data_IF_236333994548
#
_entry.id   IF_236333994548
#
_cell.length_a   1.000
_cell.length_b   1.000
_cell.length_c   1.000
_cell.angle_alpha   90.00
_cell.angle_beta   90.00
_cell.angle_gamma   90.00
#
_symmetry.space_group_name_H-M   'P 1'
#
loop_
_entity.id
_entity.type
_entity.pdbx_description
1 polymer ?
#
# COMPACT_ATOMS: atom_id res chain seq x y z
N UNK A 1 22.08 19.41 10.49
CA UNK A 1 21.19 18.30 10.10
C UNK A 1 20.14 18.45 12.04
N UNK A 2 19.08 18.64 11.66
CA UNK A 2 18.42 18.74 12.60
C UNK A 2 18.07 17.69 13.59
N UNK A 3 17.57 18.39 14.93
CA UNK A 3 17.99 16.95 16.25
C UNK A 3 16.43 15.60 15.81
N UNK A 4 15.29 16.83 15.06
CA UNK A 4 14.60 15.18 14.29
C UNK A 4 14.91 14.21 13.33
N UNK A 5 15.71 14.81 12.57
CA UNK A 5 15.61 14.27 11.71
C UNK A 5 17.23 13.07 11.91
N UNK A 6 17.61 12.68 12.96
CA UNK A 6 18.72 12.30 13.39
C UNK A 6 17.31 10.62 14.41
N UNK A 7 16.67 11.59 14.96
CA UNK A 7 15.65 10.82 15.72
C UNK A 7 15.16 9.70 14.97
N UNK A 8 14.01 10.07 13.22
CA UNK A 8 13.22 8.91 12.84
C UNK A 8 14.50 8.29 12.08
N UNK A 9 15.20 8.59 11.75
CA UNK A 9 16.39 7.78 10.76
C UNK A 9 16.97 6.68 12.04
N UNK A 10 17.46 6.61 13.15
CA UNK A 10 17.28 5.33 14.37
C UNK A 10 16.53 4.85 14.59
N UNK A 11 15.19 5.83 15.04
CA UNK A 11 14.06 4.97 15.23
C UNK A 11 13.41 4.17 14.12
N UNK A 12 13.25 4.55 12.72
CA UNK A 12 13.55 3.79 11.67
C UNK A 12 14.46 2.30 11.41
N UNK A 13 15.73 2.32 12.02
CA UNK A 13 16.69 1.19 11.87
C UNK A 13 16.49 0.56 13.10
N UNK A 14 16.11 0.87 14.22
CA UNK A 14 15.98 0.11 15.80
C UNK A 14 14.54 -1.01 15.18
N UNK A 15 13.21 -0.01 14.60
CA UNK A 15 12.04 -0.77 14.07
C UNK A 15 12.12 -1.97 13.17
N UNK A 16 13.06 -1.42 11.74
CA UNK A 16 13.31 -2.66 11.35
C UNK A 16 14.03 -3.66 11.71
N UNK A 17 14.83 -3.19 12.47
CA UNK A 17 16.02 -4.19 13.36
C UNK A 17 15.38 -5.51 13.73
N UNK A 18 14.09 -4.59 15.22
CA UNK A 18 12.69 -5.34 15.43
C UNK A 18 12.03 -6.22 14.41
N UNK A 19 11.89 -6.06 13.70
CA UNK A 19 10.99 -6.96 12.60
C UNK A 19 11.96 -7.82 12.27
N UNK A 20 13.26 -7.54 12.01
CA UNK A 20 14.15 -8.83 11.42
C UNK A 20 14.41 -9.63 12.07
N UNK A 21 14.41 -9.49 13.28
CA UNK A 21 14.98 -10.35 14.63
C UNK A 21 13.22 -11.09 15.07
N UNK A 22 12.44 -10.05 14.77
CA UNK A 22 10.98 -11.19 15.05
C UNK A 22 11.05 -12.50 14.29
N UNK A 23 10.45 -13.63 15.22
CA UNK A 23 10.18 -15.00 14.37
C UNK A 23 9.01 -14.53 13.45
N UNK A 24 8.57 -14.23 12.70
CA UNK A 24 7.08 -13.85 12.29
C UNK A 24 6.48 -15.01 12.15
N UNK A 25 5.50 -14.84 12.95
CA UNK A 25 4.16 -15.65 13.06
C UNK A 25 3.37 -15.04 11.43
N UNK A 26 2.98 -16.48 10.43
CA UNK A 26 2.43 -16.15 9.46
C UNK A 26 1.19 -15.43 10.06
N UNK A 27 0.44 -15.06 10.71
CA UNK A 27 -0.75 -15.14 11.20
C UNK A 27 -0.83 -13.28 10.71
N UNK A 28 -2.07 -13.06 9.80
CA UNK A 28 -2.55 -12.01 9.18
C UNK A 28 -2.25 -10.51 9.85
N UNK A 29 -2.95 -10.85 11.36
CA UNK A 29 -2.72 -9.49 12.39
C UNK A 29 -1.45 -9.03 12.70
N UNK A 30 -0.26 -10.19 12.55
CA UNK A 30 1.00 -9.78 12.84
C UNK A 30 1.76 -8.59 11.56
N UNK A 31 1.41 -9.28 10.68
CA UNK A 31 2.25 -8.87 9.30
C UNK A 31 1.33 -7.25 9.65
N UNK A 32 0.44 -7.29 9.12
CA UNK A 32 -0.30 -5.82 9.51
C UNK A 32 0.22 -5.09 10.60
N UNK A 33 -0.12 -5.69 11.96
CA UNK A 33 0.95 -5.01 12.88
C UNK A 33 2.02 -4.40 12.74
N UNK A 34 2.85 -5.19 11.63
CA UNK A 34 4.21 -4.55 11.26
C UNK A 34 4.29 -3.37 10.30
N UNK A 35 2.96 -3.67 9.22
CA UNK A 35 3.22 -2.58 8.32
C UNK A 35 2.69 -1.10 9.34
N UNK A 36 1.80 -1.36 10.09
CA UNK A 36 0.93 -0.14 10.52
C UNK A 36 1.90 0.05 11.44
N UNK A 37 3.06 0.05 12.00
CA UNK A 37 4.56 0.54 13.29
C UNK A 37 4.81 0.82 12.33
N UNK A 38 5.54 0.79 11.26
CA UNK A 38 6.12 1.98 9.91
C UNK A 38 5.04 3.34 9.86
N UNK A 39 3.70 2.60 9.15
CA UNK A 39 2.88 3.74 9.15
C UNK A 39 2.57 5.12 10.77
N UNK A 40 2.84 4.14 11.74
CA UNK A 40 2.93 5.27 12.92
C UNK A 40 3.90 5.90 13.07
N UNK A 41 5.19 5.42 13.15
CA UNK A 41 6.55 6.20 12.85
C UNK A 41 6.47 7.29 11.85
N UNK A 42 5.63 6.89 10.38
CA UNK A 42 5.71 7.89 9.59
C UNK A 42 4.82 9.02 10.38
N UNK A 43 3.44 8.82 10.61
CA UNK A 43 2.80 9.58 11.13
C UNK A 43 3.11 10.31 11.47
N UNK A 44 3.52 10.25 12.98
CA UNK A 44 4.25 11.08 13.82
C UNK A 44 4.98 12.02 13.67
N UNK A 45 6.21 11.43 12.86
CA UNK A 45 7.19 12.68 12.34
C UNK A 45 6.66 13.53 10.99
N UNK A 46 5.81 13.03 10.44
CA UNK A 46 4.88 14.36 9.35
C UNK A 46 4.56 15.32 10.16
N UNK A 47 3.46 14.84 11.16
CA UNK A 47 2.88 16.01 12.04
C UNK A 47 3.92 16.78 12.77
N UNK A 48 5.04 16.31 12.90
CA UNK A 48 6.03 17.24 13.68
C UNK A 48 6.24 18.28 12.70
N UNK A 49 6.88 17.50 11.51
CA UNK A 49 7.59 18.46 10.24
C UNK A 49 6.13 19.25 10.20
N UNK A 50 4.89 19.17 9.63
CA UNK A 50 3.85 20.04 9.31
C UNK A 50 4.00 20.88 10.26
N UNK A 51 3.94 20.76 11.87
CA UNK A 51 3.84 22.00 12.39
C UNK A 51 5.10 22.91 12.96
N UNK A 52 6.12 22.47 12.62
CA UNK A 52 7.63 22.61 12.56
C UNK A 52 7.67 24.31 10.93
N UNK A 53 6.90 23.46 9.69
CA UNK A 53 6.55 24.38 9.17
C UNK A 53 5.59 25.80 9.43
N UNK A 54 5.18 25.69 10.18
CA UNK A 54 4.06 26.37 10.10
C UNK A 54 2.52 26.26 9.70
N UNK A 55 2.64 25.64 8.95
CA UNK A 55 1.53 24.73 8.19
C UNK A 55 0.48 24.25 9.11
N UNK A 56 -1.00 24.65 8.95
CA UNK A 56 -2.09 24.85 9.90
C UNK A 56 -3.38 24.71 8.79
N UNK A 57 -4.54 25.05 9.58
CA UNK A 57 -5.89 24.72 8.61
C UNK A 57 -5.93 26.27 8.32
N UNK A 58 -6.25 26.26 6.81
CA UNK A 58 -7.25 26.25 6.60
C UNK A 58 -6.90 24.27 5.43
N UNK A 59 -5.66 24.40 5.22
CA UNK A 59 -5.19 23.39 4.63
C UNK A 59 -5.08 21.63 5.34
N UNK A 60 -5.15 20.53 4.89
CA UNK A 60 -4.78 19.56 5.06
C UNK A 60 -3.85 18.92 4.68
N UNK A 61 -3.25 18.07 5.56
CA UNK A 61 -1.93 17.02 4.95
C UNK A 61 -2.67 15.73 5.02
N UNK A 62 -2.69 15.05 3.89
CA UNK A 62 -3.48 13.32 3.75
C UNK A 62 -1.88 12.49 3.43
N UNK A 63 -2.52 11.41 3.97
CA UNK A 63 -1.38 10.02 3.60
C UNK A 63 -2.42 9.57 1.85
N UNK A 64 -1.98 9.09 1.19
CA UNK A 64 -2.60 8.67 -0.14
C UNK A 64 -1.87 7.35 -0.93
N UNK A 65 -2.61 6.37 -1.63
CA UNK A 65 -2.37 5.55 -1.92
C UNK A 65 -1.58 4.33 -0.90
N UNK A 66 -0.71 3.70 -1.06
CA UNK A 66 -0.19 2.42 0.13
C UNK A 66 -0.20 3.09 1.19
N UNK A 67 0.38 3.85 1.52
CA UNK A 67 0.42 4.98 3.00
C UNK A 67 -0.49 5.23 3.15
N UNK A 68 -1.73 5.69 2.77
CA UNK A 68 -2.89 5.84 3.08
C UNK A 68 -3.66 4.76 3.23
N UNK A 69 -3.56 3.72 2.73
CA UNK A 69 -4.65 2.68 2.99
C UNK A 69 -3.90 1.67 4.54
N UNK A 70 -2.93 2.60 5.18
CA UNK A 70 -1.70 2.19 6.43
C UNK A 70 -0.97 0.78 6.32
N UNK A 71 -0.75 0.75 4.83
CA UNK A 71 0.23 -0.36 4.58
C UNK A 71 2.00 0.33 3.68
N UNK A 72 2.82 0.31 5.18
CA UNK A 72 4.20 0.96 4.57
C UNK A 72 5.15 -0.03 4.74
N UNK A 73 5.28 -0.88 3.76
CA UNK A 73 6.88 -1.75 3.40
C UNK A 73 8.27 -0.97 3.71
N UNK A 74 8.67 -1.73 4.68
CA UNK A 74 10.41 -1.12 5.12
C UNK A 74 11.38 -0.27 4.25
N UNK A 75 10.95 -0.05 2.97
CA UNK A 75 11.69 1.07 1.92
C UNK A 75 10.30 1.46 1.09
N UNK A 76 9.20 1.22 0.98
CA UNK A 76 8.42 1.49 0.23
C UNK A 76 8.00 3.43 0.20
N UNK A 77 8.29 3.97 -0.72
CA UNK A 77 7.60 5.57 -0.78
C UNK A 77 6.75 5.89 -0.22
N UNK A 78 6.90 7.06 0.79
CA UNK A 78 5.80 8.00 1.66
C UNK A 78 5.02 8.80 0.61
N UNK A 79 3.39 8.63 0.29
CA UNK A 79 2.69 9.33 -0.62
C UNK A 79 1.96 10.05 -0.02
N UNK A 80 2.26 11.77 -0.21
CA UNK A 80 1.30 12.90 0.96
C UNK A 80 0.54 13.58 -0.11
N UNK A 81 -0.47 14.28 0.43
CA UNK A 81 -1.19 15.05 -0.26
C UNK A 81 -1.37 16.62 0.34
N UNK A 82 -1.02 17.50 0.25
CA UNK A 82 -1.17 18.49 0.84
C UNK A 82 -2.56 19.02 -0.40
N UNK A 83 -3.53 19.24 0.49
CA UNK A 83 -4.92 19.16 0.14
C UNK A 83 -5.59 20.70 0.63
N UNK A 84 -5.85 21.93 -0.30
CA UNK A 84 -5.47 23.28 -0.25
C UNK A 84 -7.19 23.59 -0.27
N UNK A 85 -7.96 24.31 0.18
CA UNK A 85 -9.19 24.99 -0.74
C UNK A 85 -9.35 25.21 -1.93
N UNK A 86 -10.46 25.72 -2.25
CA UNK A 86 -10.48 26.25 -3.60
C UNK A 86 -10.30 27.36 -3.69
N UNK A 87 -10.79 28.00 -2.57
CA UNK A 87 -10.04 29.67 -2.92
C UNK A 87 -8.74 29.95 -2.32
N UNK A 88 -7.86 28.85 -2.15
CA UNK A 88 -6.49 29.35 -2.00
C UNK A 88 -6.04 28.93 -3.38
N UNK A 89 -5.11 30.02 -3.75
CA UNK A 89 -4.11 29.78 -5.17
C UNK A 89 -2.82 29.85 -4.57
N UNK A 90 -2.11 28.80 -4.40
CA UNK A 90 -0.36 29.02 -4.23
C UNK A 90 0.46 29.88 -4.87
N UNK A 91 0.28 30.30 -6.43
CA UNK A 91 0.31 31.06 -7.49
C UNK A 91 0.85 32.15 -6.69
N UNK A 92 -0.44 32.85 -5.95
CA UNK A 92 -0.97 33.93 -5.11
C UNK A 92 0.08 34.14 -4.25
N UNK A 93 -0.03 33.28 -3.55
CA UNK A 93 0.82 33.10 -1.95
C UNK A 93 2.00 32.57 -1.94
N UNK A 94 2.39 33.70 -1.84
CA UNK A 94 4.43 32.91 -1.62
C UNK A 94 4.82 32.89 -0.03
N UNK A 95 3.80 33.81 0.77
CA UNK A 95 3.91 32.74 2.40
C UNK A 95 3.55 31.29 2.37
N UNK A 96 2.74 31.06 1.70
CA UNK A 96 2.28 29.90 1.73
C UNK A 96 3.07 28.83 1.42
N UNK A 97 3.05 29.51 -0.28
CA UNK A 97 4.25 28.68 -1.13
C UNK A 97 5.36 28.08 -0.07
N UNK A 98 6.16 29.07 0.31
CA UNK A 98 7.22 29.01 1.26
C UNK A 98 7.29 27.86 2.42
N UNK A 99 5.70 28.04 3.12
CA UNK A 99 5.95 27.02 4.03
C UNK A 99 5.48 25.82 3.44
N UNK A 100 4.72 25.52 2.29
CA UNK A 100 4.98 24.01 1.64
C UNK A 100 6.12 23.33 1.33
N UNK A 101 6.47 24.57 0.62
CA UNK A 101 8.50 23.71 -0.01
C UNK A 101 9.26 23.58 1.21
N UNK A 102 9.09 24.46 2.79
CA UNK A 102 9.50 23.64 3.11
C UNK A 102 9.39 22.71 4.30
N UNK A 103 8.27 22.81 4.24
CA UNK A 103 8.05 21.74 4.74
C UNK A 103 7.94 20.18 4.00
N UNK A 104 8.09 19.85 2.19
CA UNK A 104 8.60 19.37 1.83
C UNK A 104 10.15 19.14 1.84
N UNK A 105 10.79 19.97 1.99
CA UNK A 105 12.45 19.83 2.42
C UNK A 105 13.21 19.23 3.64
N UNK A 106 11.79 19.66 4.79
CA UNK A 106 12.11 18.92 5.96
C UNK A 106 11.93 17.69 5.88
N UNK A 107 10.73 17.44 5.20
CA UNK A 107 10.69 15.11 4.94
C UNK A 107 12.06 15.13 4.48
N UNK A 108 12.65 15.72 3.51
CA UNK A 108 13.68 15.13 2.32
C UNK A 108 15.11 15.29 3.46
N UNK A 109 15.13 15.94 4.30
CA UNK A 109 16.37 16.30 4.92
C UNK A 109 16.02 15.05 6.15
N UNK A 110 15.04 14.63 6.83
CA UNK A 110 14.42 13.92 8.06
C UNK A 110 14.87 12.43 7.35
N UNK A 111 15.42 11.85 5.72
CA UNK A 111 15.41 10.94 5.46
C UNK A 111 14.02 10.08 4.93
N UNK A 112 12.69 10.77 4.65
CA UNK A 112 11.73 10.68 4.62
C UNK A 112 11.83 10.32 2.64
N UNK A 113 11.66 9.18 1.96
CA UNK A 113 11.30 9.49 0.37
C UNK A 113 9.95 9.52 0.24
N UNK A 114 9.30 11.07 -0.04
CA UNK A 114 8.09 11.32 0.01
C UNK A 114 7.84 11.51 -1.89
N UNK A 115 6.73 10.89 -1.79
CA UNK A 115 6.39 11.83 -3.28
C UNK A 115 5.15 12.53 -3.04
N UNK A 116 5.17 14.18 -3.30
CA UNK A 116 4.39 14.90 -2.54
C UNK A 116 3.72 15.49 -3.89
N UNK A 117 2.11 15.56 -3.50
CA UNK A 117 1.77 16.76 -4.37
C UNK A 117 0.87 17.55 -3.29
N UNK A 118 0.46 18.80 -4.53
CA UNK A 118 0.19 20.12 -3.57
C UNK A 118 -1.45 20.63 -4.85
N UNK A 119 -2.68 20.21 -4.27
CA UNK A 119 -3.79 20.36 -5.11
C UNK A 119 -4.81 20.91 -4.77
N UNK A 120 -5.76 21.62 -4.83
CA UNK A 120 -7.59 22.15 -4.49
C UNK A 120 -8.33 21.03 -4.57
N UNK A 121 -9.11 20.93 -3.86
CA UNK A 121 -10.32 19.98 -3.42
C UNK A 121 -10.75 20.27 -4.65
N UNK A 122 -11.02 21.09 -6.28
CA UNK A 122 -11.47 20.85 -7.06
C UNK A 122 -10.19 20.07 -8.17
N UNK A 123 -9.28 20.75 -8.13
CA UNK A 123 -8.14 19.60 -8.75
C UNK A 123 -7.88 18.98 -8.60
N UNK A 124 -8.66 17.90 -7.38
CA UNK A 124 -7.96 16.29 -6.95
C UNK A 124 -9.23 15.57 -7.94
N UNK A 125 -10.80 16.01 -7.92
CA UNK A 125 -12.06 15.64 -8.50
C UNK A 125 -11.34 15.73 -10.06
N UNK A 126 -11.07 16.51 -10.69
CA UNK A 126 -10.45 17.22 -12.07
C UNK A 126 -9.52 15.97 -12.58
N UNK A 127 -8.59 15.53 -12.00
CA UNK A 127 -7.32 15.05 -12.39
C UNK A 127 -7.68 13.30 -11.83
N UNK A 128 -8.68 12.99 -10.88
CA UNK A 128 -9.44 11.59 -10.79
C UNK A 128 -10.20 11.12 -11.72
N UNK A 129 -10.90 11.93 -12.31
CA UNK A 129 -11.55 11.79 -12.96
C UNK A 129 -10.91 11.37 -14.74
N UNK A 130 -9.83 11.77 -14.94
CA UNK A 130 -8.84 11.83 -15.72
C UNK A 130 -7.87 10.34 -15.83
N UNK A 131 -6.92 10.08 -14.90
CA UNK A 131 -6.38 9.17 -14.51
C UNK A 131 -6.52 8.47 -13.01
N UNK A 132 -6.88 7.13 -13.65
CA UNK A 132 -7.16 5.84 -12.78
C UNK A 132 -6.02 5.30 -11.41
N UNK A 133 -5.14 5.84 -11.97
CA UNK A 133 -3.71 5.46 -11.08
C UNK A 133 -4.02 7.03 -10.12
N UNK A 134 -3.99 8.32 -10.40
CA UNK A 134 -4.67 9.38 -9.40
C UNK A 134 -5.79 9.04 -8.87
N UNK A 135 -7.21 8.54 -9.38
CA UNK A 135 -8.17 8.02 -8.60
C UNK A 135 -8.02 7.17 -7.27
N UNK A 136 -7.18 6.12 -7.60
CA UNK A 136 -7.18 4.87 -6.65
C UNK A 136 -6.34 5.29 -5.65
N UNK A 137 -5.51 6.42 -5.96
CA UNK A 137 -4.59 7.15 -5.13
C UNK A 137 -5.34 7.68 -3.82
N UNK A 138 -6.14 8.45 -4.52
CA UNK A 138 -6.96 9.45 -3.66
C UNK A 138 -8.26 8.36 -3.19
N UNK A 139 -8.67 7.55 -3.95
CA UNK A 139 -9.74 6.25 -3.01
C UNK A 139 -9.01 6.15 -1.38
N UNK A 140 -7.60 5.74 -1.28
CA UNK A 140 -7.26 5.31 -0.50
C UNK A 140 -6.33 6.81 0.60
N UNK A 141 -7.24 7.88 0.86
CA UNK A 141 -6.76 9.12 1.40
C UNK A 141 -7.12 8.92 2.76
N UNK A 142 -6.30 9.46 3.40
CA UNK A 142 -6.46 9.49 5.20
C UNK A 142 -5.88 10.35 5.68
N UNK A 143 -6.60 11.02 6.74
CA UNK A 143 -6.17 12.72 7.04
C UNK A 143 -5.08 12.06 8.27
N UNK A 144 -3.89 13.08 8.16
CA UNK A 144 -2.84 13.30 8.93
C UNK A 144 -2.85 14.16 9.67
N UNK A 145 -3.02 15.51 9.38
CA UNK A 145 -2.66 16.84 9.74
C UNK A 145 -3.30 17.84 9.04
N UNK A 146 -3.52 19.34 9.92
CA UNK A 146 -4.61 20.73 9.31
C UNK A 146 -6.20 20.17 9.64
N UNK A 147 -6.96 21.03 8.73
CA UNK A 147 -8.15 20.93 8.88
C UNK A 147 -8.78 18.98 8.20
N UNK A 148 -9.58 18.96 9.36
CA UNK A 148 -10.41 17.80 9.39
C UNK A 148 -11.71 17.87 8.31
N UNK A 149 -12.23 19.72 8.58
CA UNK A 149 -13.46 19.40 7.56
C UNK A 149 -13.36 19.63 6.20
N UNK A 150 -12.35 20.11 5.73
CA UNK A 150 -11.67 20.27 4.37
C UNK A 150 -11.11 18.78 3.95
N UNK A 151 -10.61 17.79 4.74
CA UNK A 151 -10.33 15.99 4.47
C UNK A 151 -11.53 15.82 4.59
N UNK A 152 -13.19 15.72 5.39
CA UNK A 152 -14.32 15.09 5.40
C UNK A 152 -14.70 15.93 3.85
N UNK A 153 -15.03 17.02 3.91
CA UNK A 153 -15.58 18.12 2.00
C UNK A 153 -15.17 17.00 1.13
N UNK A 154 -13.62 16.81 1.10
CA UNK A 154 -13.31 16.12 0.18
C UNK A 154 -13.63 14.39 -0.09
N UNK A 155 -13.42 14.21 1.10
CA UNK A 155 -13.73 12.63 1.23
C UNK A 155 -15.51 12.33 0.64
N UNK A 156 -16.45 13.28 0.91
CA UNK A 156 -17.92 13.36 0.67
C UNK A 156 -17.90 13.77 -1.01
N UNK A 157 -17.44 14.72 -1.31
CA UNK A 157 -17.31 14.94 -2.64
C UNK A 157 -16.81 13.89 -3.91
N UNK A 158 -15.40 13.77 -3.63
CA UNK A 158 -15.04 12.34 -4.32
C UNK A 158 -15.39 11.22 -4.20
N UNK A 159 -16.16 10.40 -3.26
CA UNK A 159 -17.29 9.72 -3.14
C UNK A 159 -18.43 10.17 -4.28
N UNK A 160 -19.27 10.84 -4.29
CA UNK A 160 -19.83 11.94 -4.64
C UNK A 160 -19.85 11.64 -6.52
N UNK A 161 -18.76 11.74 -6.56
CA UNK A 161 -17.75 11.94 -7.91
C UNK A 161 -17.68 10.22 -8.73
N UNK A 162 -17.69 9.85 -7.78
CA UNK A 162 -16.62 7.79 -7.87
C UNK A 162 -18.26 7.40 -8.60
N UNK A 163 -17.81 6.58 -10.05
CA UNK A 163 -18.41 5.62 -11.01
C UNK A 163 -17.65 4.49 -10.39
N UNK A 164 -18.46 3.46 -9.36
CA UNK A 164 -18.03 2.74 -9.41
C UNK A 164 -17.89 1.52 -10.56
N UNK A 165 -18.46 1.33 -11.40
CA UNK A 165 -18.63 0.22 -12.75
C UNK A 165 -17.24 1.07 -13.60
N UNK A 166 -17.01 2.01 -13.71
CA UNK A 166 -16.54 2.69 -14.51
C UNK A 166 -14.56 2.53 -14.02
N UNK A 167 -15.15 2.71 -13.10
CA UNK A 167 -13.59 2.61 -11.98
C UNK A 167 -13.23 0.84 -12.15
N UNK A 168 -14.55 0.06 -11.94
CA UNK A 168 -14.03 -1.30 -12.30
C UNK A 168 -13.23 -1.88 -13.38
N UNK A 169 -14.20 -1.08 -14.78
CA UNK A 169 -13.74 -1.67 -15.88
C UNK A 169 -12.44 -0.97 -16.23
N UNK A 170 -11.43 0.63 -15.60
CA UNK A 170 -10.52 0.61 -15.74
C UNK A 170 -9.47 0.48 -15.30
N UNK A 171 -9.73 -0.69 -14.05
CA UNK A 171 -9.11 -1.30 -12.63
C UNK A 171 -8.81 -2.86 -13.79
N UNK A 172 -9.78 -3.45 -14.18
CA UNK A 172 -9.41 -4.30 -14.52
C UNK A 172 -8.73 -4.34 -16.20
N UNK A 173 -8.71 -3.40 -17.08
CA UNK A 173 -7.91 -3.00 -18.25
C UNK A 173 -6.19 -2.84 -17.86
N UNK A 174 -6.26 -2.16 -16.43
CA UNK A 174 -4.96 -1.58 -15.94
C UNK A 174 -3.98 -2.96 -15.18
N UNK A 175 -5.12 -3.62 -15.23
CA UNK A 175 -4.77 -5.22 -14.71
C UNK A 175 -4.37 -5.98 -15.54
N UNK A 176 -4.71 -6.46 -16.70
CA UNK A 176 -4.53 -7.23 -18.12
C UNK A 176 -3.20 -6.85 -18.69
N UNK A 177 -3.28 -5.31 -18.66
CA UNK A 177 -1.76 -4.54 -19.27
C UNK A 177 -1.16 -5.37 -18.58
N UNK A 178 -0.91 -4.74 -17.35
CA UNK A 178 -0.17 -5.39 -16.25
C UNK A 178 0.65 -6.76 -16.35
N UNK A 179 -0.59 -7.67 -16.40
CA UNK A 179 -0.33 -9.00 -16.67
C UNK A 179 0.17 -9.53 -17.93
N UNK A 180 0.35 -8.77 -18.67
CA UNK A 180 0.66 -8.87 -20.11
C UNK A 180 2.55 -8.84 -19.88
N UNK A 181 2.42 -7.80 -18.82
CA UNK A 181 3.99 -7.37 -18.84
C UNK A 181 4.41 -8.29 -18.00
N UNK A 182 4.49 -9.20 -17.71
CA UNK A 182 4.23 -9.81 -16.92
C UNK A 182 3.97 -11.93 -17.17
N UNK A 183 4.12 -11.79 -18.95
CA UNK A 183 3.87 -13.07 -19.27
C UNK A 183 2.69 -13.76 -18.87
N UNK A 184 1.41 -13.18 -18.42
CA UNK A 184 0.14 -13.76 -17.79
C UNK A 184 0.64 -14.70 -17.02
N UNK A 185 1.19 -15.34 -16.52
CA UNK A 185 1.94 -16.06 -15.55
C UNK A 185 2.10 -15.83 -13.89
N UNK A 186 1.65 -16.61 -13.12
CA UNK A 186 2.13 -16.37 -11.56
C UNK A 186 3.56 -17.59 -12.30
N UNK A 187 4.13 -18.02 -12.33
CA UNK A 187 5.19 -18.87 -12.36
C UNK A 187 6.19 -18.66 -12.75
N UNK A 188 6.77 -17.08 -13.00
CA UNK A 188 7.88 -16.90 -13.14
C UNK A 188 9.11 -17.03 -12.49
N UNK A 189 10.45 -17.77 -12.74
CA UNK A 189 11.96 -17.87 -11.95
C UNK A 189 12.04 -16.85 -10.76
N UNK A 190 11.75 -15.80 -11.36
CA UNK A 190 11.84 -14.34 -10.36
C UNK A 190 10.80 -13.20 -10.60
N UNK A 191 9.36 -13.74 -9.77
CA UNK A 191 8.58 -12.88 -9.88
C UNK A 191 8.57 -11.88 -8.75
N UNK A 192 7.60 -10.69 -9.34
CA UNK A 192 7.69 -9.14 -8.64
C UNK A 192 6.57 -10.04 -7.81
N UNK A 193 6.04 -10.33 -6.74
CA UNK A 193 5.43 -10.25 -5.61
C UNK A 193 3.80 -9.59 -5.44
N UNK A 194 4.54 -8.21 -5.83
CA UNK A 194 3.78 -7.13 -5.81
C UNK A 194 2.45 -6.96 -7.32
N UNK A 195 3.35 -7.24 -8.39
CA UNK A 195 2.92 -7.00 -9.36
C UNK A 195 2.63 -7.90 -10.32
N UNK A 196 3.48 -8.67 -10.80
CA UNK A 196 2.89 -10.19 -11.12
C UNK A 196 1.43 -11.13 -10.77
N UNK A 197 0.76 -11.59 -12.06
CA UNK A 197 -0.30 -12.41 -11.55
C UNK A 197 -0.51 -13.28 -10.36
N UNK A 198 -1.29 -12.35 -9.67
CA UNK A 198 -1.62 -13.22 -8.13
C UNK A 198 -1.09 -12.94 -7.10
N UNK A 199 -0.03 -11.54 -8.00
CA UNK A 199 0.63 -10.87 -6.33
C UNK A 199 -0.66 -9.92 -5.76
N UNK A 200 0.12 -9.23 -4.65
CA UNK A 200 -0.42 -8.03 -3.63
C UNK A 200 -1.58 -7.32 -4.44
N UNK A 201 -0.82 -6.68 -5.81
CA UNK A 201 -2.11 -5.82 -6.39
C UNK A 201 -2.83 -6.78 -7.00
N UNK A 202 -3.19 -8.05 -6.94
CA UNK A 202 -4.57 -8.69 -7.50
C UNK A 202 -5.63 -8.34 -5.91
N UNK A 203 -4.98 -8.41 -5.09
CA UNK A 203 -5.70 -8.26 -3.58
C UNK A 203 -6.21 -7.10 -3.49
N UNK A 204 -5.14 -5.96 -3.99
CA UNK A 204 -5.49 -4.64 -3.60
C UNK A 204 -6.69 -4.27 -4.46
N UNK A 205 -6.63 -4.94 -6.22
CA UNK A 205 -7.73 -4.44 -6.92
C UNK A 205 -8.94 -4.96 -6.16
N UNK A 206 -9.25 -5.99 -5.74
CA UNK A 206 -10.62 -6.42 -5.58
C UNK A 206 -10.79 -5.24 -4.03
N UNK A 207 -10.41 -4.98 -3.31
CA UNK A 207 -10.48 -3.95 -2.09
C UNK A 207 -10.75 -2.75 -2.48
N UNK A 208 -10.13 -2.10 -3.18
CA UNK A 208 -10.31 -0.55 -4.29
C UNK A 208 -11.68 -0.82 -4.87
N UNK A 209 -12.00 -1.83 -5.53
CA UNK A 209 -13.36 -2.07 -6.50
C UNK A 209 -14.43 -2.64 -5.91
N UNK A 210 -14.29 -3.08 -4.36
CA UNK A 210 -15.20 -3.24 -3.24
C UNK A 210 -15.37 -1.92 -2.57
N UNK A 211 -14.40 -0.59 -2.08
CA UNK A 211 -14.25 0.22 -1.82
C UNK A 211 -14.97 1.53 -2.24
N UNK A 212 -14.47 1.51 -3.66
CA UNK A 212 -15.34 2.29 -4.99
C UNK A 212 -16.74 2.06 -4.92
N UNK A 213 -17.20 0.90 -5.11
CA UNK A 213 -19.00 0.42 -4.95
C UNK A 213 -19.27 0.25 -3.17
N UNK A 214 -18.54 1.03 -2.39
CA UNK A 214 -19.15 0.96 -1.18
C UNK A 214 -19.85 -0.09 -0.07
N UNK A 215 -19.01 -1.67 -0.64
CA UNK A 215 -19.63 -2.51 -0.20
C UNK A 215 -18.22 -3.01 1.14
N UNK A 216 -17.21 -1.89 1.33
CA UNK A 216 -16.31 -2.23 2.32
C UNK A 216 -14.93 -1.87 1.57
N UNK A 217 -14.24 -2.17 3.20
CA UNK A 217 -12.35 -1.77 2.66
C UNK A 217 -11.48 -2.97 3.15
N UNK A 218 -11.90 -4.13 3.36
CA UNK A 218 -11.28 -4.97 4.09
C UNK A 218 -12.65 -6.74 3.81
N UNK A 219 -11.53 -7.86 3.92
CA UNK A 219 -12.06 -9.13 3.91
C UNK A 219 -13.42 -9.49 4.54
N UNK A 220 -12.70 -8.41 6.01
CA UNK A 220 -14.15 -8.75 6.89
C UNK A 220 -15.49 -8.60 6.45
N UNK A 221 -15.33 -7.15 6.13
CA UNK A 221 -16.27 -6.31 6.12
C UNK A 221 -17.46 -6.73 4.83
N UNK A 222 -16.56 -7.26 3.38
CA UNK A 222 -16.82 -8.23 2.59
C UNK A 222 -17.61 -9.26 2.63
N UNK A 223 -16.92 -10.15 3.91
CA UNK A 223 -17.20 -11.46 4.71
C UNK A 223 -18.95 -11.07 4.71
N UNK A 224 -18.76 -10.12 5.71
CA UNK A 224 -20.45 -9.47 6.82
C UNK A 224 -21.21 -9.38 5.73
N UNK A 225 -20.48 -8.97 4.47
CA UNK A 225 -22.08 -8.05 3.09
C UNK A 225 -22.38 -9.50 2.32
N UNK A 226 -21.74 -10.74 2.82
CA UNK A 226 -22.30 -11.67 2.33
C UNK A 226 -21.49 -11.79 0.52
N UNK A 227 -20.67 -10.82 0.21
CA UNK A 227 -19.86 -10.80 -1.25
C UNK A 227 -18.69 -11.96 -0.91
N UNK A 228 -18.48 -12.71 0.07
CA UNK A 228 -17.49 -13.52 0.04
C UNK A 228 -17.75 -14.59 1.41
N UNK A 229 -17.31 -15.83 1.19
CA UNK A 229 -17.52 -16.58 2.51
C UNK A 229 -16.57 -16.28 3.49
N UNK A 230 -16.88 -16.70 5.01
CA UNK A 230 -16.10 -16.64 5.90
C UNK A 230 -15.10 -17.63 5.35
N UNK A 231 -14.46 -18.66 4.84
CA UNK A 231 -13.52 -19.63 4.47
C UNK A 231 -12.82 -18.50 3.37
N UNK A 232 -13.52 -17.88 2.27
CA UNK A 232 -12.55 -17.40 1.52
C UNK A 232 -11.99 -15.85 1.64
N UNK A 233 -12.31 -15.26 2.70
CA UNK A 233 -12.27 -14.38 3.52
C UNK A 233 -11.11 -15.01 4.07
N UNK A 234 -10.91 -16.38 4.61
CA UNK A 234 -9.62 -16.42 5.48
C UNK A 234 -8.51 -16.87 4.60
N UNK A 235 -9.19 -17.50 3.68
CA UNK A 235 -7.67 -17.68 2.29
C UNK A 235 -7.00 -16.61 1.99
N UNK A 236 -7.92 -15.74 1.34
CA UNK A 236 -7.77 -14.10 0.85
C UNK A 236 -6.79 -13.65 1.81
N UNK A 237 -6.81 -13.72 3.59
CA UNK A 237 -6.05 -13.07 4.50
C UNK A 237 -4.77 -13.99 4.31
N UNK A 238 -4.64 -15.24 4.40
CA UNK A 238 -3.60 -16.22 4.54
C UNK A 238 -2.51 -15.82 3.46
N UNK A 239 -3.17 -15.70 2.45
CA UNK A 239 -2.24 -15.53 0.81
C UNK A 239 -1.72 -13.98 0.98
N UNK A 240 -2.72 -12.47 1.32
CA UNK A 240 -2.19 -11.51 1.71
C UNK A 240 -0.98 -11.65 2.32
N UNK A 241 -0.97 -12.16 3.46
CA UNK A 241 0.29 -12.24 5.13
C UNK A 241 1.14 -13.22 4.30
N UNK A 242 0.91 -14.25 3.25
CA UNK A 242 2.20 -14.84 3.06
C UNK A 242 3.36 -13.58 2.14
N UNK A 243 2.10 -13.47 1.30
CA UNK A 243 3.25 -12.26 0.18
C UNK A 243 3.30 -11.17 0.90
N UNK A 244 2.82 -10.39 1.50
CA UNK A 244 3.38 -9.73 2.44
C UNK A 244 4.68 -9.79 3.10
N UNK A 245 4.82 -10.88 4.04
CA UNK A 245 5.77 -11.44 4.60
C UNK A 245 7.14 -11.20 3.32
N UNK A 246 6.88 -12.21 2.38
CA UNK A 246 7.82 -12.30 1.15
C UNK A 246 8.05 -10.96 1.24
N UNK A 247 7.61 -10.09 0.73
CA UNK A 247 7.61 -8.36 0.33
C UNK A 247 8.70 -7.67 1.55
N UNK A 248 8.01 -8.01 2.45
CA UNK A 248 9.19 -7.21 4.19
C UNK A 248 10.21 -7.71 4.28
N UNK A 249 10.23 -9.18 3.89
CA UNK A 249 11.96 -10.03 3.85
C UNK A 249 12.48 -9.43 2.60
N UNK A 250 12.24 -9.81 1.76
CA UNK A 250 12.80 -8.91 0.51
C UNK A 250 13.25 -7.48 0.57
N UNK A 251 12.37 -6.86 0.92
CA UNK A 251 12.82 -5.79 1.65
C UNK A 251 14.14 -5.42 2.54
N UNK A 252 13.87 -6.02 3.70
CA UNK A 252 15.07 -6.19 4.60
C UNK A 252 16.49 -6.98 3.65
N UNK A 253 16.21 -7.72 2.86
CA UNK A 253 17.27 -8.42 2.55
C UNK A 253 18.22 -7.42 1.38
N UNK A 254 17.53 -7.14 0.88
CA UNK A 254 17.99 -5.96 -0.59
C UNK A 254 18.90 -4.52 0.03
N UNK A 255 18.19 -4.59 1.37
CA UNK A 255 18.49 -2.75 1.95
C UNK A 255 17.90 -1.77 1.17
N UNK A 256 16.57 -1.96 0.21
CA UNK A 256 16.09 -0.84 -0.93
C UNK A 256 14.78 -1.32 -0.79
N UNK A 257 14.13 -0.92 -1.91
CA UNK A 257 12.97 -0.96 -2.43
C UNK A 257 13.15 -2.00 -3.46
N UNK A 258 12.51 -3.88 -2.84
CA UNK A 258 12.86 -4.75 -4.14
C UNK A 258 11.48 -5.46 -3.82
N UNK A 259 10.56 -5.63 -5.00
CA UNK A 259 9.58 -6.19 -4.72
C UNK A 259 9.68 -7.25 -6.00
N UNK A 260 11.01 -7.40 -6.37
CA UNK A 260 11.15 -8.74 -7.79
C UNK A 260 12.23 -9.90 -6.45
N UNK A 261 11.50 -11.29 -6.56
CA UNK A 261 12.02 -12.18 -6.14
C UNK A 261 12.94 -12.63 -6.89
N UNK A 262 14.19 -11.84 -6.67
CA UNK A 262 15.63 -12.42 -7.88
C UNK A 262 16.15 -13.77 -6.93
N UNK A 263 16.80 -14.69 -7.84
CA UNK A 263 17.56 -15.57 -7.67
C UNK A 263 18.59 -15.55 -6.22
N UNK A 264 19.58 -14.22 -6.40
CA UNK A 264 20.45 -14.08 -5.04
C UNK A 264 19.54 -13.59 -3.88
N UNK A 265 18.83 -13.15 -3.61
CA UNK A 265 17.62 -13.02 -2.63
C UNK A 265 16.71 -14.03 -2.02
N UNK A 266 16.86 -15.12 -3.51
CA UNK A 266 15.80 -16.23 -2.83
C UNK A 266 16.19 -16.84 -1.37
N UNK A 267 17.34 -17.40 -1.53
CA UNK A 267 17.72 -18.29 -0.26
C UNK A 267 18.00 -17.59 1.23
N UNK A 268 18.30 -16.11 0.55
CA UNK A 268 18.24 -15.17 2.21
C UNK A 268 17.09 -14.98 2.87
N UNK A 269 16.33 -14.50 2.11
CA UNK A 269 14.40 -14.76 2.04
C UNK A 269 13.73 -15.84 2.83
N UNK A 270 14.22 -16.89 2.21
CA UNK A 270 13.72 -18.40 2.85
C UNK A 270 14.51 -18.43 3.74
N UNK A 271 15.32 -18.35 4.60
CA UNK A 271 16.57 -18.04 5.51
C UNK A 271 15.71 -17.44 6.97
N UNK A 272 15.26 -16.28 6.23
CA UNK A 272 14.77 -15.17 7.26
C UNK A 272 13.25 -15.67 7.72
N UNK A 273 12.35 -16.82 6.94
CA UNK A 273 11.26 -16.90 6.91
C UNK A 273 11.20 -18.57 7.90
N UNK A 274 12.63 -19.06 8.07
CA UNK A 274 12.37 -20.15 8.29
C UNK A 274 12.30 -21.26 7.65
N UNK A 275 12.66 -21.49 6.30
CA UNK A 275 11.89 -21.63 5.49
C UNK A 275 13.50 -22.68 4.92
N UNK A 276 14.13 -23.97 4.85
CA UNK A 276 14.90 -24.46 4.37
C UNK A 276 15.66 -25.08 5.67
N UNK A 277 15.44 -25.64 7.24
CA UNK A 277 15.75 -26.08 7.65
C UNK A 277 15.61 -27.56 7.56
N UNK A 278 16.56 -28.47 7.49
CA UNK A 278 16.99 -29.58 7.64
C UNK A 278 16.46 -30.58 8.61
N UNK A 279 16.61 -31.79 8.54
CA UNK A 279 16.34 -32.53 9.89
C UNK A 279 17.71 -32.74 10.74
N UNK A 280 18.53 -32.40 9.97
CA UNK A 280 19.81 -32.05 11.33
C UNK A 280 19.78 -30.76 11.70
N UNK A 281 18.82 -29.88 11.30
CA UNK A 281 18.45 -28.19 12.19
C UNK A 281 19.52 -27.57 11.44
N UNK A 282 20.64 -27.49 10.37
CA UNK A 282 21.21 -26.80 9.51
C UNK A 282 19.88 -26.05 8.33
N UNK A 283 20.10 -24.93 8.00
CA UNK A 283 19.87 -24.31 6.90
C UNK A 283 20.52 -24.92 5.38
N UNK A 284 19.72 -25.27 4.43
CA UNK A 284 20.06 -25.91 3.46
C UNK A 284 19.40 -25.04 2.15
N UNK A 285 19.81 -23.92 1.61
CA UNK A 285 19.83 -22.83 0.79
C UNK A 285 19.08 -23.42 -0.80
N UNK A 286 19.11 -24.52 -1.00
CA UNK A 286 18.36 -25.42 -2.18
C UNK A 286 17.24 -25.42 -1.88
N UNK A 287 17.14 -25.94 -0.38
CA UNK A 287 15.77 -26.62 -0.31
C UNK A 287 15.31 -25.42 0.65
N UNK A 288 15.53 -24.31 0.74
CA UNK A 288 15.09 -23.55 1.25
C UNK A 288 14.39 -22.28 0.18
N UNK A 289 14.80 -22.21 -0.95
CA UNK A 289 14.93 -21.56 -2.13
C UNK A 289 13.66 -22.05 -2.90
N UNK A 290 13.55 -23.65 -2.78
CA UNK A 290 12.34 -24.30 -3.53
C UNK A 290 11.07 -24.15 -2.49
N UNK A 291 11.25 -24.24 -1.01
CA UNK A 291 10.05 -24.29 -0.41
C UNK A 291 9.48 -22.89 -0.70
N UNK A 292 10.17 -21.83 -0.38
CA UNK A 292 9.52 -20.28 -0.82
C UNK A 292 9.53 -20.39 -1.74
N UNK A 293 9.90 -21.06 -2.91
CA UNK A 293 8.75 -20.78 -4.20
C UNK A 293 7.82 -21.44 -4.40
N UNK A 294 7.76 -22.64 -3.77
CA UNK A 294 6.57 -23.39 -4.08
C UNK A 294 5.02 -22.70 -3.36
N UNK A 295 5.78 -22.16 -2.10
CA UNK A 295 4.85 -21.52 -1.17
C UNK A 295 4.14 -20.10 -1.87
N UNK A 296 5.04 -19.51 -2.84
CA UNK A 296 4.74 -18.48 -3.00
C UNK A 296 3.59 -18.66 -4.57
N UNK A 297 4.09 -19.54 -5.36
CA UNK A 297 3.59 -20.24 -6.74
C UNK A 297 2.11 -20.44 -6.16
N UNK A 298 1.65 -21.22 -4.85
CA UNK A 298 0.35 -21.96 -4.60
C UNK A 298 -0.49 -20.37 -4.20
N UNK A 299 0.15 -19.71 -3.33
CA UNK A 299 -0.52 -17.97 -3.08
C UNK A 299 -1.22 -17.34 -4.33
N UNK A 300 -0.22 -17.53 -5.39
CA UNK A 300 -0.09 -17.07 -6.35
C UNK A 300 -1.38 -17.36 -7.24
N UNK A 301 -0.99 -19.06 -7.23
CA UNK A 301 -2.47 -19.44 -7.85
C UNK A 301 -3.46 -19.32 -7.48
N UNK A 302 -3.83 -19.09 -5.85
CA UNK A 302 -5.13 -19.49 -5.32
C UNK A 302 -5.24 -18.08 -5.68
N UNK A 303 -4.93 -16.77 -5.36
CA UNK A 303 -5.25 -15.12 -5.80
C UNK A 303 -5.94 -15.18 -6.89
N UNK A 304 -5.11 -15.68 -7.90
CA UNK A 304 -5.61 -15.54 -9.38
C UNK A 304 -6.95 -16.43 -10.36
N UNK A 305 -7.27 -17.73 -8.81
CA UNK A 305 -8.34 -18.02 -8.92
C UNK A 305 -9.77 -17.94 -8.51
N UNK A 306 -9.40 -17.73 -7.16
CA UNK A 306 -10.29 -16.78 -6.04
C UNK A 306 -11.01 -15.46 -6.69
N UNK A 307 -10.35 -14.67 -7.91
CA UNK A 307 -10.77 -13.83 -8.45
C UNK A 307 -11.79 -13.96 -9.69
N UNK A 308 -11.55 -15.62 -9.98
CA UNK A 308 -12.42 -15.68 -11.11
C UNK A 308 -13.49 -16.16 -10.65
N UNK A 309 -13.73 -16.47 -9.22
CA UNK A 309 -15.20 -17.21 -8.70
C UNK A 309 -15.61 -16.35 -7.75
N UNK A 310 -14.92 -15.02 -7.77
CA UNK A 310 -15.41 -14.06 -6.59
C UNK A 310 -16.63 -13.40 -6.85
N UNK A 311 -17.91 -13.79 -6.53
CA UNK A 311 -19.45 -13.15 -6.69
C UNK A 311 -18.98 -11.05 -6.93
N UNK A 312 -18.31 -11.12 -7.04
CA UNK A 312 -17.58 -9.68 -7.59
C UNK A 312 -17.40 -9.72 -9.02
N UNK A 313 -17.35 -10.76 -9.73
CA UNK A 313 -17.22 -10.96 -10.95
C UNK A 313 -18.50 -11.26 -11.34
N UNK A 314 -19.78 -12.08 -10.30
CA UNK A 314 -20.69 -12.87 -11.16
C UNK A 314 -22.05 -11.46 -10.95
N UNK A 315 -21.47 -10.17 -10.26
CA UNK A 315 -22.67 -9.23 -10.15
C UNK A 315 -22.74 -7.79 -11.13
N UNK A 316 -21.62 -8.26 -12.36
CA UNK A 316 -22.10 -7.94 -13.79
C UNK A 316 -23.61 -7.42 -14.07
N UNK A 317 -25.16 -8.23 -13.55
CA UNK A 317 -26.10 -8.13 -13.74
C UNK A 317 -26.82 -7.39 -12.86
N UNK A 318 -26.20 -7.02 -11.14
CA UNK A 318 -26.34 -6.12 -10.32
C UNK A 318 -26.35 -4.86 -10.04
N UNK A 319 -25.06 -4.29 -11.06
CA UNK A 319 -24.30 -3.24 -10.82
C UNK A 319 -24.89 -2.10 -12.00
N UNK A 320 -25.77 -3.17 -13.13
CA UNK A 320 -26.41 -2.93 -14.24
C UNK A 320 -27.86 -1.96 -13.50
N UNK A 321 -28.38 -2.54 -12.58
CA UNK A 321 -29.85 -1.60 -12.23
C UNK A 321 -30.26 -0.77 -11.25
#
# INVERSE_FOLDING_TARGET
MSAGATTFRQAKKDLLASIEQSSQSAAYRQVQACLQRLCRLTDQTLHELWRQSGLSAPLSLMAVGGYGRGELFPYSDVDVLVLLPNDCQLEHNDALRQKVERFIGLCWDTGLEIGSSVRTLDECLQESAQDITIQTSLLEARHLAGSETLTREFQRRYQQAMNPQAFYVAKTLEMNQRHTKHENTPYALEPNCKESPGGLRDLQILLWVAKAAQLGDSWDALAKQGMLTEHEAKQLKRNEALLSRIRIRLHLAAGRREDRLVFDLQAQVAKSLDMGLGEDGEFHARLGSERLMRDYYWAAKAVSQDRKSTRLNSSHTDISR
#
